data_IF_775674981842
#
_entry.id   IF_775674981842
#
_cell.length_a   1.000
_cell.length_b   1.000
_cell.length_c   1.000
_cell.angle_alpha   90.00
_cell.angle_beta   90.00
_cell.angle_gamma   90.00
#
_symmetry.space_group_name_H-M   'P 1'
#
loop_
_entity.id
_entity.type
_entity.pdbx_description
1 polymer ?
#
# COMPACT_ATOMS: atom_id res chain seq x y z
N UNK A 1 33.65 -83.75 -25.43
CA UNK A 1 32.74 -83.52 -23.96
C UNK A 1 32.73 -82.19 -24.12
N UNK A 2 32.04 -81.36 -24.33
CA UNK A 2 31.63 -80.19 -24.78
C UNK A 2 30.87 -79.42 -23.29
N UNK A 3 31.34 -78.97 -22.20
CA UNK A 3 30.78 -78.41 -21.53
C UNK A 3 30.63 -76.77 -21.83
N UNK A 4 29.58 -76.27 -22.39
CA UNK A 4 29.02 -75.16 -21.99
C UNK A 4 28.63 -74.45 -21.41
N UNK A 5 29.42 -73.31 -20.84
CA UNK A 5 29.27 -72.57 -19.57
C UNK A 5 28.18 -71.42 -19.79
N UNK A 6 26.49 -71.33 -19.67
CA UNK A 6 25.94 -70.29 -19.64
C UNK A 6 26.57 -69.04 -19.01
N UNK A 7 27.29 -67.65 -19.36
CA UNK A 7 26.86 -67.26 -18.05
C UNK A 7 25.88 -65.82 -18.21
N UNK A 8 24.80 -66.38 -17.08
CA UNK A 8 24.13 -65.53 -16.64
C UNK A 8 24.54 -63.97 -16.36
N UNK A 9 23.79 -62.74 -17.17
CA UNK A 9 24.11 -61.21 -17.37
C UNK A 9 23.01 -60.80 -16.00
N UNK A 10 23.25 -60.66 -15.08
CA UNK A 10 22.95 -59.88 -14.14
C UNK A 10 22.95 -58.28 -14.37
N UNK A 11 21.55 -57.38 -14.65
CA UNK A 11 21.72 -56.28 -15.19
C UNK A 11 20.59 -55.93 -13.96
N UNK A 12 22.03 -54.52 -12.97
CA UNK A 12 21.51 -54.23 -12.14
C UNK A 12 20.92 -53.11 -12.30
N UNK A 13 19.01 -53.03 -12.63
CA UNK A 13 18.67 -51.58 -12.32
C UNK A 13 18.83 -50.88 -11.63
N UNK A 14 19.79 -49.56 -11.49
CA UNK A 14 20.15 -49.04 -10.76
C UNK A 14 18.44 -47.77 -10.24
N UNK A 15 17.71 -47.67 -9.66
CA UNK A 15 16.13 -46.84 -9.02
C UNK A 15 17.32 -45.73 -8.61
N UNK A 16 17.46 -44.88 -9.42
CA UNK A 16 17.49 -42.97 -8.83
C UNK A 16 16.32 -42.98 -7.64
N UNK A 17 16.45 -42.72 -6.53
CA UNK A 17 15.62 -42.15 -5.82
C UNK A 17 15.72 -40.36 -6.28
N UNK A 18 14.55 -40.07 -6.77
CA UNK A 18 14.59 -38.18 -7.01
C UNK A 18 14.10 -38.10 -5.89
N UNK A 19 15.13 -37.47 -4.75
CA UNK A 19 15.04 -36.50 -3.75
C UNK A 19 13.93 -35.65 -4.38
N UNK A 20 12.86 -35.07 -4.02
CA UNK A 20 12.23 -33.91 -4.49
C UNK A 20 12.20 -32.71 -2.91
N UNK A 21 13.34 -32.39 -3.07
CA UNK A 21 13.04 -31.15 -1.74
C UNK A 21 12.13 -30.54 -2.07
N UNK A 22 11.26 -30.25 -0.70
CA UNK A 22 9.91 -29.55 -0.70
C UNK A 22 10.87 -27.85 -0.86
N UNK A 23 10.52 -27.10 -1.76
CA UNK A 23 10.50 -25.71 -1.72
C UNK A 23 9.95 -25.22 -0.40
N UNK A 24 10.46 -24.95 0.76
CA UNK A 24 9.92 -24.51 1.46
C UNK A 24 9.97 -22.87 1.23
N UNK A 25 8.89 -22.30 0.77
CA UNK A 25 8.90 -21.06 0.49
C UNK A 25 9.15 -19.99 1.89
N UNK A 26 10.65 -19.29 1.56
CA UNK A 26 11.02 -18.72 2.28
C UNK A 26 9.69 -17.29 2.68
N UNK A 27 9.06 -17.23 3.64
CA UNK A 27 8.40 -16.28 3.81
C UNK A 27 9.77 -15.11 4.47
N UNK A 28 9.77 -14.13 3.49
CA UNK A 28 10.67 -12.74 3.68
C UNK A 28 10.62 -12.29 5.06
N UNK A 29 11.23 -12.20 5.75
CA UNK A 29 11.42 -11.57 6.98
C UNK A 29 10.82 -9.75 6.58
N UNK A 30 10.21 -9.88 7.85
CA UNK A 30 9.34 -8.57 7.97
C UNK A 30 10.29 -7.25 7.94
N UNK A 31 9.69 -6.35 7.03
CA UNK A 31 11.29 -5.32 6.44
C UNK A 31 11.11 -3.83 7.92
N UNK A 32 12.30 -3.40 8.68
CA UNK A 32 12.42 -2.99 9.52
C UNK A 32 11.82 -1.36 9.40
N UNK A 33 10.93 -0.80 9.76
CA UNK A 33 10.01 0.18 10.03
C UNK A 33 11.60 1.40 9.92
N UNK A 34 11.36 2.69 9.07
CA UNK A 34 11.79 3.58 9.14
C UNK A 34 11.67 4.60 10.57
N UNK A 35 13.25 4.93 10.74
CA UNK A 35 13.52 6.06 11.98
C UNK A 35 12.29 7.37 11.69
N UNK A 36 12.37 7.40 10.73
CA UNK A 36 11.81 8.79 10.10
C UNK A 36 11.09 8.36 9.09
N UNK A 37 9.87 8.94 9.28
CA UNK A 37 9.17 8.73 8.08
C UNK A 37 9.01 9.69 7.25
N UNK A 38 9.46 9.63 5.70
CA UNK A 38 9.31 10.55 4.91
C UNK A 38 7.83 9.82 3.95
N UNK A 39 7.33 11.29 3.56
CA UNK A 39 6.91 10.93 2.19
C UNK A 39 7.35 11.33 0.91
N UNK A 40 7.15 9.49 0.57
CA UNK A 40 7.63 9.09 -0.73
C UNK A 40 6.97 9.96 -2.15
N UNK A 41 5.58 9.90 -2.23
CA UNK A 41 5.13 10.40 -3.16
C UNK A 41 3.91 11.41 -2.44
N UNK A 42 4.12 12.78 -2.82
CA UNK A 42 2.92 13.86 -2.41
C UNK A 42 1.53 13.40 -2.51
N UNK A 43 0.84 13.66 -1.38
CA UNK A 43 -0.59 13.55 -1.85
C UNK A 43 -1.17 14.50 -2.62
N UNK A 44 -2.41 13.47 -3.18
CA UNK A 44 -2.90 13.58 -4.98
C UNK A 44 -4.10 13.50 -4.62
N UNK A 45 -4.89 14.03 -5.63
CA UNK A 45 -6.18 13.79 -6.09
C UNK A 45 -6.49 12.38 -7.07
N UNK A 46 -6.73 11.13 -6.15
CA UNK A 46 -7.06 9.91 -6.90
C UNK A 46 -8.07 10.27 -7.96
N UNK A 47 -9.54 10.68 -6.97
CA UNK A 47 -10.88 10.61 -7.67
C UNK A 47 -11.45 11.03 -6.83
N UNK A 48 -12.76 11.80 -7.76
CA UNK A 48 -13.35 13.08 -7.15
C UNK A 48 -14.71 12.99 -7.82
N UNK A 49 -16.30 12.69 -7.25
CA UNK A 49 -17.27 13.03 -7.93
C UNK A 49 -17.98 14.62 -7.29
N UNK A 50 -19.09 14.70 -7.36
CA UNK A 50 -19.87 15.75 -6.97
C UNK A 50 -19.80 16.40 -5.25
N UNK A 51 -20.09 15.37 -4.52
CA UNK A 51 -19.85 15.11 -2.71
C UNK A 51 -18.98 14.52 -2.45
N UNK A 52 -17.66 13.79 -2.82
CA UNK A 52 -16.87 13.03 -2.58
C UNK A 52 -15.67 13.01 -2.91
N UNK A 53 -14.31 12.75 -2.44
CA UNK A 53 -13.09 12.91 -3.21
C UNK A 53 -12.63 11.58 -2.16
N UNK A 54 -10.94 10.85 -2.97
CA UNK A 54 -10.04 10.17 -2.31
C UNK A 54 -9.16 11.37 -2.76
N UNK A 55 -8.13 11.11 -1.82
CA UNK A 55 -6.84 11.77 -1.33
C UNK A 55 -6.26 10.35 -1.07
N UNK A 56 -4.71 10.43 -1.97
CA UNK A 56 -3.76 9.52 -1.83
C UNK A 56 -2.32 10.06 -1.46
N UNK A 57 -1.34 9.24 -0.75
CA UNK A 57 0.13 9.46 -0.32
C UNK A 57 0.62 8.12 -0.25
N UNK A 58 1.73 8.09 -0.33
CA UNK A 58 2.93 7.38 -0.18
C UNK A 58 3.82 7.77 0.58
N UNK A 59 4.01 6.85 2.04
CA UNK A 59 5.26 7.48 2.92
C UNK A 59 6.01 6.32 3.19
N UNK A 60 7.24 6.01 3.43
CA UNK A 60 8.11 4.82 4.56
C UNK A 60 7.19 4.40 5.29
N UNK A 61 7.52 3.39 5.78
CA UNK A 61 6.72 2.47 7.12
C UNK A 61 6.72 3.20 8.13
N UNK A 62 5.74 3.88 8.69
CA UNK A 62 5.80 4.21 10.01
C UNK A 62 6.36 3.29 11.11
N UNK A 63 6.50 3.75 12.21
CA UNK A 63 6.38 3.30 13.25
C UNK A 63 5.41 3.31 14.03
N UNK A 64 5.28 2.43 15.18
CA UNK A 64 4.50 1.92 15.75
C UNK A 64 4.09 0.59 15.72
N UNK A 65 2.40 0.41 15.81
CA UNK A 65 1.98 -0.70 15.92
C UNK A 65 1.42 -0.92 14.23
N UNK A 66 0.57 -2.14 14.36
CA UNK A 66 0.06 -1.96 12.55
C UNK A 66 -0.72 -1.40 12.12
N UNK A 67 -1.39 -1.17 12.99
CA UNK A 67 -2.36 0.00 12.85
C UNK A 67 -2.30 1.40 12.72
N UNK A 68 -3.27 2.10 11.45
CA UNK A 68 -2.47 3.11 11.47
C UNK A 68 -3.71 4.17 10.45
N UNK A 69 -3.48 5.34 11.16
CA UNK A 69 -4.62 6.11 10.10
C UNK A 69 -4.07 7.33 9.37
N UNK A 70 -4.65 7.55 8.01
CA UNK A 70 -4.49 8.84 7.20
C UNK A 70 -5.37 9.47 7.39
N UNK A 71 -5.13 10.80 7.77
CA UNK A 71 -5.72 11.64 8.26
C UNK A 71 -5.84 13.40 6.94
N UNK A 72 -6.37 13.46 6.47
CA UNK A 72 -7.00 14.73 5.22
C UNK A 72 -7.20 15.29 6.30
N UNK A 73 -6.88 16.99 6.57
CA UNK A 73 -6.89 18.16 6.82
C UNK A 73 -7.39 19.03 5.69
N UNK A 74 -8.86 19.86 5.49
CA UNK A 74 -9.51 19.96 4.62
C UNK A 74 -10.37 21.40 4.99
N UNK A 75 -10.32 22.43 3.89
CA UNK A 75 -11.33 23.67 3.42
C UNK A 75 -11.22 24.18 2.69
N UNK A 76 -12.44 25.03 2.60
CA UNK A 76 -12.18 26.17 1.53
C UNK A 76 -11.22 27.14 1.43
N UNK A 77 -10.53 27.56 2.65
CA UNK A 77 -9.45 28.36 2.76
C UNK A 77 -8.16 27.67 3.08
N UNK A 78 -7.04 28.06 2.73
CA UNK A 78 -5.72 27.20 2.30
C UNK A 78 -5.39 27.76 4.14
N UNK A 79 -5.79 28.94 4.97
CA UNK A 79 -5.35 28.75 6.53
C UNK A 79 -6.11 28.44 7.57
N UNK A 80 -7.44 27.67 6.94
CA UNK A 80 -8.57 27.16 7.43
C UNK A 80 -8.54 25.72 7.11
N UNK A 81 -8.06 24.49 7.70
CA UNK A 81 -8.34 23.53 7.29
C UNK A 81 -8.47 22.96 8.41
N UNK A 82 -9.69 22.92 8.97
CA UNK A 82 -10.83 22.36 10.14
C UNK A 82 -11.09 21.40 10.16
N UNK A 83 -11.56 20.81 9.08
CA UNK A 83 -12.72 19.62 8.46
C UNK A 83 -11.37 18.93 8.53
N UNK A 84 -11.47 17.50 8.68
CA UNK A 84 -10.84 16.02 8.80
C UNK A 84 -11.61 14.81 8.16
N UNK A 85 -11.00 14.57 7.46
CA UNK A 85 -11.31 13.19 7.21
C UNK A 85 -10.50 11.86 7.95
N UNK A 86 -10.94 10.79 8.16
CA UNK A 86 -10.01 9.62 8.82
C UNK A 86 -9.72 8.15 7.53
N UNK A 87 -8.99 7.68 7.60
CA UNK A 87 -8.87 6.37 6.82
C UNK A 87 -8.27 5.81 7.25
N UNK A 88 -8.67 4.09 7.92
CA UNK A 88 -7.68 3.67 8.30
C UNK A 88 -6.99 2.22 7.02
N UNK A 89 -6.14 2.41 7.64
CA UNK A 89 -4.73 1.30 7.12
C UNK A 89 -4.08 0.71 7.95
N UNK A 90 -4.07 -1.39 7.71
CA UNK A 90 -3.46 -1.89 8.37
C UNK A 90 -1.47 -2.21 7.36
N UNK A 91 -0.43 -1.70 7.98
CA UNK A 91 0.60 -1.61 7.29
C UNK A 91 0.66 -3.45 6.74
N UNK A 92 1.83 -3.07 5.47
CA UNK A 92 2.10 -4.75 5.34
C UNK A 92 3.62 -4.39 5.48
N UNK A 93 4.01 -4.92 6.15
CA UNK A 93 5.52 -5.28 6.63
C UNK A 93 6.78 -5.75 5.74
N UNK A 94 6.02 -6.32 4.57
CA UNK A 94 6.94 -6.77 3.46
C UNK A 94 7.02 -6.04 2.42
N UNK A 95 6.71 -4.42 2.70
CA UNK A 95 6.60 -3.82 1.75
C UNK A 95 7.16 -2.52 2.47
N UNK A 96 8.05 -1.95 2.20
CA UNK A 96 8.84 -0.53 2.20
C UNK A 96 8.43 0.20 2.24
N UNK A 97 6.73 0.54 1.46
CA UNK A 97 6.39 1.80 1.48
C UNK A 97 4.69 1.60 2.43
N UNK A 98 4.20 2.57 2.79
CA UNK A 98 2.58 2.70 2.90
C UNK A 98 1.82 3.46 2.14
N UNK A 99 0.65 3.03 1.36
CA UNK A 99 0.00 3.78 0.46
C UNK A 99 -1.68 3.99 1.38
N UNK A 100 -1.02 5.59 1.60
CA UNK A 100 -2.82 5.93 2.67
C UNK A 100 -3.73 6.71 1.15
N UNK A 101 -4.94 6.06 1.37
CA UNK A 101 -6.19 6.47 0.73
C UNK A 101 -7.48 7.15 1.32
N UNK A 102 -7.41 8.34 1.67
CA UNK A 102 -8.64 8.47 2.07
C UNK A 102 -9.94 9.03 1.91
N UNK A 103 -11.03 8.69 2.42
CA UNK A 103 -12.25 9.46 1.59
C UNK A 103 -12.90 10.51 2.43
N UNK A 104 -12.50 11.82 1.35
CA UNK A 104 -13.49 12.89 2.06
C UNK A 104 -15.03 12.81 1.49
N UNK A 105 -16.23 12.79 1.89
CA UNK A 105 -17.28 13.15 1.99
C UNK A 105 -18.03 14.60 2.50
N UNK A 106 -19.16 14.21 1.51
CA UNK A 106 -20.15 15.85 2.19
C UNK A 106 -19.76 17.28 1.66
N UNK A 107 -19.12 16.77 0.38
CA UNK A 107 -18.04 17.99 -0.27
C UNK A 107 -19.16 18.94 -1.18
N UNK A 108 -19.05 19.75 -1.15
CA UNK A 108 -19.91 20.64 -2.27
C UNK A 108 -19.54 20.78 -3.91
N UNK A 109 -20.33 20.37 -4.54
CA UNK A 109 -19.80 20.21 -6.32
C UNK A 109 -19.27 21.81 -6.69
N UNK A 110 -18.41 21.55 -7.38
CA UNK A 110 -17.61 22.47 -7.94
C UNK A 110 -17.40 23.72 -7.54
N UNK A 111 -16.46 23.22 -5.99
CA UNK A 111 -15.85 24.09 -4.98
C UNK A 111 -14.56 23.31 -4.57
N UNK A 112 -13.33 24.57 -4.35
CA UNK A 112 -12.18 24.44 -4.49
C UNK A 112 -11.98 23.98 -2.87
N UNK A 113 -11.05 22.87 -2.54
CA UNK A 113 -10.61 22.98 -1.66
C UNK A 113 -9.03 22.63 -1.05
N UNK A 114 -8.65 22.90 -0.55
CA UNK A 114 -7.25 23.13 -0.12
C UNK A 114 -7.49 21.45 1.12
N UNK A 115 -6.09 21.02 1.21
CA UNK A 115 -5.52 20.19 2.03
C UNK A 115 -4.58 19.80 2.20
N UNK A 116 -3.92 19.16 3.48
CA UNK A 116 -2.96 18.36 3.41
C UNK A 116 -2.89 17.28 4.48
N UNK A 117 -2.20 16.39 4.98
CA UNK A 117 -2.35 14.87 5.01
C UNK A 117 -1.18 14.69 6.32
N UNK A 118 -1.61 14.13 7.40
CA UNK A 118 -1.08 13.29 8.44
C UNK A 118 -1.14 12.07 8.86
N UNK A 119 -0.32 11.36 9.44
CA UNK A 119 -0.50 10.33 9.88
C UNK A 119 -0.80 9.81 11.18
N UNK A 120 -1.35 8.66 11.85
CA UNK A 120 -1.32 8.39 13.39
C UNK A 120 -1.93 7.13 13.37
N UNK A 121 -0.74 6.33 14.77
CA UNK A 121 -1.09 4.86 15.16
C UNK A 121 -2.70 4.62 15.76
N UNK A 122 -2.85 3.72 16.09
CA UNK A 122 -3.91 3.14 16.93
C UNK A 122 -3.88 3.90 18.52
N UNK A 123 -2.87 4.61 18.52
CA UNK A 123 -3.02 5.24 20.26
C UNK A 123 -3.13 6.47 19.66
N UNK A 124 -3.75 7.22 18.30
CA UNK A 124 -3.55 8.33 18.18
C UNK A 124 -1.98 9.25 18.14
N UNK A 125 -1.03 8.37 18.28
CA UNK A 125 0.54 9.05 17.94
C UNK A 125 0.64 9.23 16.82
N UNK A 126 1.46 10.68 16.63
CA UNK A 126 1.51 11.34 14.99
C UNK A 126 2.93 10.51 14.51
N UNK A 127 2.91 9.97 13.14
CA UNK A 127 3.84 9.77 12.68
C UNK A 127 5.09 10.76 12.49
N UNK A 128 4.62 12.02 12.85
CA UNK A 128 5.46 13.26 12.49
C UNK A 128 5.91 13.57 11.32
N UNK A 129 4.61 13.34 10.41
CA UNK A 129 5.00 13.24 9.03
C UNK A 129 3.36 14.28 8.39
N UNK A 130 3.59 15.40 7.76
CA UNK A 130 2.99 16.48 7.47
C UNK A 130 3.02 16.55 5.74
N UNK A 131 1.85 16.23 5.27
CA UNK A 131 2.38 16.92 3.66
C UNK A 131 1.95 18.25 3.32
N UNK A 132 2.63 18.69 2.38
CA UNK A 132 2.50 20.23 1.60
C UNK A 132 0.78 20.07 1.54
N UNK A 133 0.58 21.67 1.53
CA UNK A 133 -1.04 22.04 1.45
C UNK A 133 -0.97 21.71 -0.32
N UNK A 134 -2.17 21.15 -0.49
CA UNK A 134 -2.57 20.63 -2.12
C UNK A 134 -3.92 21.57 -2.60
N UNK A 135 -4.07 21.49 -3.38
CA UNK A 135 -5.63 22.02 -3.76
C UNK A 135 -6.25 21.16 -5.18
N UNK A 136 -7.85 20.74 -4.90
CA UNK A 136 -8.32 20.27 -6.20
C UNK A 136 -9.69 21.35 -6.28
N UNK A 137 -10.60 20.74 -7.46
CA UNK A 137 -12.01 21.18 -7.37
C UNK A 137 -13.11 20.43 -7.73
N UNK A 138 -13.97 19.91 -6.68
CA UNK A 138 -15.26 18.67 -7.50
C UNK A 138 -15.44 19.57 -7.99
N UNK A 139 -15.88 18.32 -9.25
CA UNK A 139 -16.52 18.08 -10.48
C UNK A 139 -18.31 18.88 -10.44
N UNK A 140 -18.49 19.47 -10.98
CA UNK A 140 -20.27 19.37 -11.49
C UNK A 140 -20.60 18.06 -10.96
N UNK A 141 -22.02 18.61 -10.55
CA UNK A 141 -22.88 17.45 -10.51
C UNK A 141 -22.98 15.76 -11.28
N UNK A 142 -23.02 14.60 -11.00
CA UNK A 142 -22.96 13.82 -12.10
C UNK A 142 -21.87 13.50 -12.55
N UNK A 143 -20.41 14.17 -12.89
CA UNK A 143 -18.80 14.31 -13.09
C UNK A 143 -18.28 13.56 -12.53
N UNK A 144 -17.37 12.78 -12.82
CA UNK A 144 -16.38 12.50 -12.34
C UNK A 144 -14.98 12.78 -12.70
N UNK A 145 -13.88 12.84 -11.67
CA UNK A 145 -12.61 12.86 -11.91
C UNK A 145 -11.92 11.58 -11.45
N UNK A 146 -11.41 10.53 -12.71
CA UNK A 146 -10.69 9.62 -11.98
C UNK A 146 -8.92 9.94 -12.53
N UNK A 147 -8.41 9.84 -11.62
CA UNK A 147 -6.45 10.31 -11.79
C UNK A 147 -6.01 8.68 -11.18
N UNK A 148 -6.96 8.09 -11.20
CA UNK A 148 -6.14 6.31 -10.99
C UNK A 148 -5.54 5.99 -11.71
N UNK A 149 -4.00 5.45 -11.62
CA UNK A 149 -3.05 4.87 -12.86
C UNK A 149 -3.56 4.01 -13.50
N UNK A 150 -3.77 3.94 -14.86
CA UNK A 150 -4.85 2.62 -15.95
C UNK A 150 -3.74 1.88 -15.85
N UNK A 151 -3.86 0.62 -15.62
CA UNK A 151 -2.94 -0.81 -15.87
C UNK A 151 -2.24 -0.72 -17.67
N UNK A 152 -1.22 -0.72 -17.94
CA UNK A 152 -0.65 -0.75 -19.07
C UNK A 152 -1.02 -1.96 -19.24
#
# INVERSE_FOLDING_TARGET
MNRLLVKLAITAAAGGLVFSNPIVAQIPPPQKRAEHVEITKAPELESAVDDMAIVRWTTTNPRGDDEHYGIVHYGTDPEDLSQTAKGHIRLNRTHPETIFRVRMQDLKPQTIYYYNVTSEDSAGQSDGVEGPISHFTTPPAGEVINNYPQPK
#
